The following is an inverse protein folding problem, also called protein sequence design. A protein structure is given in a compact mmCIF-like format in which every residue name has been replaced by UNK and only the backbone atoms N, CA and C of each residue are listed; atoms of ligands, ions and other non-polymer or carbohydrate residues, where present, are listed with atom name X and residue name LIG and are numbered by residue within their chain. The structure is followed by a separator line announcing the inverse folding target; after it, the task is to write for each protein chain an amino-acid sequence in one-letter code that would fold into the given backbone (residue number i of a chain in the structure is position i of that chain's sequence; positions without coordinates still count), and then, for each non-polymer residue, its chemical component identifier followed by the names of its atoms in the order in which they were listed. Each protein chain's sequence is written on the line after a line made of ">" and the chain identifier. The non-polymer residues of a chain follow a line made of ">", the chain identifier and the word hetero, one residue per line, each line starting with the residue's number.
data_IF_947290581990
#
_entry.id   IF_947290581990
#
_cell.length_a   1.000
_cell.length_b   1.000
_cell.length_c   1.000
_cell.angle_alpha   90.00
_cell.angle_beta   90.00
_cell.angle_gamma   90.00
#
_symmetry.space_group_name_H-M   'P 1'
#
loop_
_entity.id
_entity.type
_entity.pdbx_description
1 polymer ?
#
# COMPACT_ATOMS: atom_id res chain seq x y z
N UNK A 1 -0.63 2.99 -2.45
CA UNK A 1 0.00 1.77 -3.22
C UNK A 1 -1.56 1.07 -4.33
N UNK A 2 -2.71 0.54 -4.05
CA UNK A 2 -3.41 0.60 -4.64
C UNK A 2 -4.26 1.46 -5.95
N UNK A 3 -3.77 2.57 -5.68
CA UNK A 3 -4.05 3.47 -6.94
C UNK A 3 -3.32 4.13 -7.71
N UNK A 4 -2.29 3.96 -7.01
CA UNK A 4 -0.94 4.07 -7.95
C UNK A 4 -0.76 3.23 -9.17
N UNK A 5 -1.19 1.56 -8.36
CA UNK A 5 -1.02 0.84 -9.29
C UNK A 5 -2.26 0.79 -10.36
N UNK A 6 -3.54 1.43 -9.60
CA UNK A 6 -4.58 1.67 -10.86
C UNK A 6 -3.91 2.75 -11.99
N UNK A 7 -3.34 3.74 -11.46
CA UNK A 7 -2.73 5.09 -12.04
C UNK A 7 -2.14 4.28 -13.40
N UNK A 8 -0.71 3.32 -12.80
CA UNK A 8 0.10 2.93 -13.69
C UNK A 8 -0.74 1.70 -14.90
N UNK A 9 -1.60 0.39 -14.06
CA UNK A 9 -2.57 0.32 -15.09
C UNK A 9 -3.77 0.95 -16.04
N UNK A 10 -4.15 2.18 -15.60
CA UNK A 10 -4.38 3.56 -16.80
C UNK A 10 -3.72 3.48 -18.02
N UNK A 11 -2.66 3.81 -17.69
CA UNK A 11 -1.30 4.38 -18.44
C UNK A 11 -1.33 3.10 -19.33
N UNK A 12 -1.45 1.81 -19.21
CA UNK A 12 -1.20 0.70 -20.20
C UNK A 12 -2.36 0.80 -20.89
N UNK A 13 -3.61 0.93 -20.72
CA UNK A 13 -4.73 1.38 -20.99
C UNK A 13 -4.94 1.87 -22.07
N UNK A 14 -4.13 3.12 -21.98
CA UNK A 14 -4.25 4.24 -22.48
C UNK A 14 -3.31 3.88 -24.03
N UNK A 15 -2.04 2.86 -23.83
CA UNK A 15 -1.02 2.42 -24.81
C UNK A 15 -1.50 1.16 -25.65
N UNK A 16 -2.77 0.27 -25.33
CA UNK A 16 -2.98 -0.75 -25.50
C UNK A 16 -3.50 -1.43 -26.65
N UNK A 17 -3.52 -0.44 -27.69
CA UNK A 17 -4.32 -0.38 -29.00
C UNK A 17 -4.06 -2.41 -29.47
N UNK A 18 -4.61 -2.97 -29.75
CA UNK A 18 -4.91 -4.46 -30.49
C UNK A 18 -4.33 -5.53 -29.68
N UNK A 19 -4.97 -6.68 -30.06
CA UNK A 19 -4.91 -8.04 -29.66
C UNK A 19 -5.98 -9.02 -28.97
N UNK A 20 -6.65 -9.50 -29.79
CA UNK A 20 -7.62 -10.67 -29.94
C UNK A 20 -6.68 -11.53 -28.54
N UNK A 21 -8.07 -12.55 -28.17
CA UNK A 21 -9.69 -13.50 -28.57
C UNK A 21 -9.70 -14.36 -27.34
N UNK A 22 -10.91 -14.60 -27.41
CA UNK A 22 -11.22 -15.72 -26.71
C UNK A 22 -12.39 -15.91 -25.23
N UNK A 23 -13.77 -15.10 -25.61
CA UNK A 23 -14.56 -15.51 -24.13
C UNK A 23 -14.71 -17.04 -23.94
N UNK A 24 -15.26 -17.48 -22.83
CA UNK A 24 -16.40 -18.27 -22.52
C UNK A 24 -16.71 -18.11 -20.74
N UNK A 25 -18.37 -17.93 -21.74
CA UNK A 25 -19.24 -18.13 -20.37
C UNK A 25 -19.84 -18.05 -19.35
N UNK A 26 -20.07 -17.47 -17.61
CA UNK A 26 -20.97 -18.09 -17.26
C UNK A 26 -21.26 -17.05 -16.17
N UNK A 27 -22.85 -17.14 -16.45
CA UNK A 27 -23.48 -15.94 -15.68
C UNK A 27 -24.00 -15.73 -13.90
N UNK A 28 -24.57 -14.93 -13.44
CA UNK A 28 -24.32 -14.71 -12.02
C UNK A 28 -25.85 -13.74 -11.98
N UNK A 29 -26.66 -14.27 -11.05
CA UNK A 29 -27.98 -14.26 -10.60
C UNK A 29 -27.49 -13.21 -9.34
N UNK A 30 -28.86 -12.33 -9.13
CA UNK A 30 -28.79 -11.14 -8.16
C UNK A 30 -29.26 -11.11 -6.71
N UNK A 31 -28.67 -10.26 -5.95
CA UNK A 31 -29.04 -9.44 -4.45
C UNK A 31 -28.48 -8.70 -3.95
N UNK A 32 -28.99 -7.51 -3.57
CA UNK A 32 -29.85 -7.02 -3.26
C UNK A 32 -30.20 -6.33 -1.94
N UNK A 33 -30.13 -4.19 -2.24
CA UNK A 33 -30.49 -3.56 -0.73
C UNK A 33 -29.14 -3.35 -0.19
N UNK A 34 -29.46 -2.02 0.72
CA UNK A 34 -29.88 -0.79 0.75
C UNK A 34 -28.72 0.20 1.45
N UNK A 35 -29.04 1.45 0.92
CA UNK A 35 -28.66 2.27 1.65
C UNK A 35 -29.52 3.47 2.77
N UNK A 36 -29.19 3.86 3.72
CA UNK A 36 -29.48 4.87 4.50
C UNK A 36 -28.67 5.78 4.49
N UNK A 37 -29.94 7.04 4.42
CA UNK A 37 -28.79 8.78 4.53
C UNK A 37 -29.20 9.34 5.67
N UNK A 38 -28.26 9.31 6.47
CA UNK A 38 -28.58 10.45 7.99
C UNK A 38 -28.63 11.88 7.63
N UNK A 39 -30.01 12.25 8.41
CA UNK A 39 -30.31 13.77 8.69
C UNK A 39 -30.13 14.66 9.08
N UNK A 40 -29.64 16.06 8.88
CA UNK A 40 -29.06 16.96 10.02
C UNK A 40 -30.16 17.56 10.96
N UNK A 41 -29.72 17.64 11.84
CA UNK A 41 -30.48 18.57 13.36
C UNK A 41 -30.00 19.78 13.49
N UNK A 42 -30.59 20.67 13.20
CA UNK A 42 -30.30 22.30 13.97
C UNK A 42 -30.51 22.47 15.21
N UNK A 43 -29.97 23.29 16.04
CA UNK A 43 -30.29 23.65 17.34
C UNK A 43 -29.99 25.38 17.60
N UNK A 44 -30.68 26.05 17.85
CA UNK A 44 -30.88 27.39 18.02
C UNK A 44 -30.03 28.19 18.91
N UNK A 45 -29.78 29.25 18.77
CA UNK A 45 -28.88 30.44 19.24
C UNK A 45 -29.73 30.82 20.77
N UNK A 46 -28.97 31.32 21.96
CA UNK A 46 -29.33 32.68 22.62
C UNK A 46 -28.44 33.45 23.32
N UNK A 47 -27.86 34.86 23.54
CA UNK A 47 -27.56 35.62 24.48
C UNK A 47 -25.71 35.96 24.61
N UNK A 48 -25.06 36.95 23.73
CA UNK A 48 -24.51 38.29 23.85
C UNK A 48 -23.36 37.58 25.31
N UNK A 49 -22.68 38.47 25.03
CA UNK A 49 -21.44 39.15 25.62
C UNK A 49 -20.16 39.95 24.74
N UNK A 50 -20.57 41.25 24.22
CA UNK A 50 -19.60 42.11 23.14
C UNK A 50 -17.74 41.56 24.64
N UNK A 51 -16.65 41.61 23.26
CA UNK A 51 -15.67 42.04 23.15
C UNK A 51 -15.23 42.03 21.72
N UNK A 52 -14.76 43.50 21.69
CA UNK A 52 -14.53 43.61 20.10
C UNK A 52 -13.09 42.89 19.89
N UNK A 53 -13.26 42.22 18.69
CA UNK A 53 -11.87 42.18 17.85
C UNK A 53 -12.49 41.77 16.47
N UNK A 54 -12.12 43.35 15.63
CA UNK A 54 -12.57 42.96 14.32
C UNK A 54 -11.64 42.02 13.94
N UNK A 55 -11.53 41.19 12.75
CA UNK A 55 -11.01 40.63 11.71
C UNK A 55 -11.81 39.05 11.40
N UNK A 56 -12.87 39.31 10.02
CA UNK A 56 -13.59 39.00 8.95
C UNK A 56 -14.02 37.78 9.01
N UNK A 57 -15.30 37.61 8.67
CA UNK A 57 -16.06 36.13 8.88
C UNK A 57 -15.73 35.54 7.72
N UNK A 58 -15.69 34.36 7.79
CA UNK A 58 -15.09 32.98 6.75
C UNK A 58 -13.81 32.31 6.30
N UNK A 59 -13.37 31.25 7.39
CA UNK A 59 -12.05 30.98 7.35
C UNK A 59 -11.84 30.26 8.35
N UNK A 60 -11.99 29.03 8.62
CA UNK A 60 -11.00 28.22 9.86
C UNK A 60 -9.83 28.57 9.43
N UNK A 61 -9.10 28.98 10.65
CA UNK A 61 -7.72 29.40 10.45
C UNK A 61 -6.96 27.75 9.99
N UNK A 62 -5.91 27.99 9.07
CA UNK A 62 -4.48 27.01 8.98
C UNK A 62 -4.24 26.18 10.46
N UNK A 63 -4.56 27.02 11.32
CA UNK A 63 -4.02 26.45 12.67
C UNK A 63 -4.89 26.15 13.74
N UNK A 64 -6.29 25.99 13.07
CA UNK A 64 -7.25 25.55 13.48
C UNK A 64 -7.52 24.35 12.83
N UNK A 65 -7.64 24.16 11.55
CA UNK A 65 -7.42 22.68 10.71
C UNK A 65 -6.59 21.60 11.29
N UNK A 66 -5.35 22.26 11.44
CA UNK A 66 -3.96 21.68 11.84
C UNK A 66 -4.15 20.75 13.24
N UNK A 67 -5.24 21.78 14.07
CA UNK A 67 -5.37 21.17 15.62
C UNK A 67 -6.62 20.21 15.41
N UNK A 68 -7.41 20.08 14.63
CA UNK A 68 -8.21 19.06 14.25
C UNK A 68 -7.83 18.25 13.71
N UNK A 69 -7.01 18.07 12.93
CA UNK A 69 -6.02 16.77 12.01
C UNK A 69 -5.25 16.46 13.28
N UNK A 70 -4.88 17.06 13.84
CA UNK A 70 -3.87 16.12 15.65
C UNK A 70 -4.50 15.36 16.01
N UNK A 71 -5.64 16.50 16.91
CA UNK A 71 -6.77 15.31 17.62
C UNK A 71 -6.99 14.59 17.82
N UNK A 72 -7.72 14.26 15.55
CA UNK A 72 -8.24 12.73 15.37
C UNK A 72 -7.47 12.27 15.45
N UNK A 73 -5.94 12.27 15.53
CA UNK A 73 -5.04 11.25 15.19
C UNK A 73 -4.52 10.91 17.10
N UNK A 74 -4.56 11.82 17.74
CA UNK A 74 -4.39 11.69 19.08
C UNK A 74 -5.46 10.61 19.57
N UNK A 75 -6.54 11.10 19.11
CA UNK A 75 -7.88 10.19 19.91
C UNK A 75 -8.11 8.73 18.58
N UNK A 76 -7.20 8.34 18.21
CA UNK A 76 -6.95 7.02 17.41
C UNK A 76 -8.01 6.58 17.12
N UNK A 77 -8.66 7.53 16.17
CA UNK A 77 -10.01 7.33 15.38
C UNK A 77 -11.45 7.22 16.51
N UNK A 78 -11.18 7.15 18.30
CA UNK A 78 -11.96 7.12 18.90
C UNK A 78 -12.69 8.33 19.61
N UNK A 79 -13.42 8.76 17.86
CA UNK A 79 -14.46 10.06 18.82
C UNK A 79 -15.22 10.11 19.95
N UNK A 80 -15.53 8.89 20.63
CA UNK A 80 -15.74 8.70 22.07
C UNK A 80 -15.12 9.40 22.83
N UNK A 81 -13.75 9.31 22.78
CA UNK A 81 -12.56 10.06 23.83
C UNK A 81 -12.59 8.91 25.05
N UNK A 82 -13.09 7.58 24.68
CA UNK A 82 -12.71 6.57 25.15
C UNK A 82 -11.51 5.76 25.34
N UNK A 83 -10.24 6.47 24.99
CA UNK A 83 -9.46 5.58 24.00
C UNK A 83 -9.19 4.08 24.12
N UNK A 84 -10.49 3.62 23.20
CA UNK A 84 -10.82 2.43 22.82
C UNK A 84 -10.28 2.28 21.10
N UNK A 85 -9.70 3.60 20.44
CA UNK A 85 -8.91 3.77 19.25
C UNK A 85 -7.62 2.48 18.76
N UNK A 86 -7.28 3.03 18.02
CA UNK A 86 -6.29 2.40 16.75
C UNK A 86 -4.80 3.28 17.75
N UNK A 87 -4.08 2.05 16.97
CA UNK A 87 -2.27 2.85 17.45
C UNK A 87 -2.17 3.91 17.06
N UNK A 88 -1.63 4.73 17.35
CA UNK A 88 -1.19 6.06 16.51
C UNK A 88 -0.42 6.16 15.57
N UNK A 89 0.60 4.94 15.54
CA UNK A 89 0.76 4.48 14.03
C UNK A 89 -0.18 4.24 12.90
N UNK A 90 -1.17 3.11 13.54
CA UNK A 90 -1.86 3.12 12.72
C UNK A 90 -3.12 3.95 12.16
N UNK A 91 -3.75 4.94 13.12
CA UNK A 91 -3.84 6.66 12.73
C UNK A 91 -3.26 7.10 12.01
N UNK A 92 -1.94 7.35 11.52
CA UNK A 92 -1.51 8.30 10.68
C UNK A 92 -1.22 7.37 9.72
N UNK A 93 -1.09 5.90 9.30
CA UNK A 93 -0.90 5.22 8.30
C UNK A 93 -2.91 5.52 7.57
N UNK A 94 -3.69 5.69 8.11
CA UNK A 94 -5.17 5.63 7.92
C UNK A 94 -5.36 7.19 7.51
N UNK A 95 -4.31 8.20 8.35
CA UNK A 95 -4.66 9.27 7.75
C UNK A 95 -4.01 9.44 6.71
N UNK A 96 -3.25 8.84 6.20
CA UNK A 96 -1.82 9.06 5.08
C UNK A 96 -3.06 8.83 3.92
N UNK A 97 -3.89 7.05 4.13
CA UNK A 97 -4.57 6.73 3.19
C UNK A 97 -5.30 7.23 2.30
N UNK A 98 -6.60 7.63 3.71
CA UNK A 98 -7.78 8.62 3.20
C UNK A 98 -7.64 9.89 2.73
N UNK A 99 -6.71 10.78 2.89
CA UNK A 99 -5.92 11.62 2.40
C UNK A 99 -5.52 11.70 1.30
N UNK A 100 -4.99 11.04 0.76
CA UNK A 100 -4.66 10.29 -0.66
C UNK A 100 -5.60 9.71 -1.48
N UNK A 101 -6.96 9.44 -0.81
CA UNK A 101 -8.18 8.94 -1.92
C UNK A 101 -8.64 9.88 -1.98
N UNK A 102 -8.94 11.57 -0.89
CA UNK A 102 -9.42 12.36 -1.14
C UNK A 102 -9.11 13.20 -1.72
N UNK A 103 -7.60 13.50 -2.39
CA UNK A 103 -7.37 14.48 -3.47
C UNK A 103 -6.91 13.19 -4.70
N UNK A 104 -6.56 11.93 -4.84
CA UNK A 104 -6.25 11.20 -6.14
C UNK A 104 -7.12 10.57 -6.45
N UNK A 105 -8.18 10.16 -5.13
CA UNK A 105 -9.62 9.04 -5.49
C UNK A 105 -10.40 9.91 -6.74
N UNK A 106 -10.54 10.63 -6.87
CA UNK A 106 -11.35 11.44 -8.25
C UNK A 106 -10.56 11.64 -9.29
N UNK A 107 -9.05 11.48 -9.62
CA UNK A 107 -7.90 11.43 -10.23
C UNK A 107 -8.51 10.79 -11.57
N UNK A 108 -9.90 10.60 -12.63
CA UNK A 108 -10.00 9.75 -13.79
C UNK A 108 -9.45 10.52 -14.79
N UNK A 109 -8.74 11.01 -14.94
CA UNK A 109 -8.18 11.87 -16.21
C UNK A 109 -6.93 11.79 -16.21
N UNK A 110 -6.04 12.13 -16.95
CA UNK A 110 -4.51 12.40 -17.26
C UNK A 110 -4.85 13.50 -17.43
N UNK A 111 -4.25 14.54 -16.26
CA UNK A 111 -4.84 15.63 -16.52
C UNK A 111 -3.91 16.36 -15.01
N UNK A 112 -3.18 17.69 -15.58
CA UNK A 112 -2.21 18.25 -14.04
C UNK A 112 -3.66 18.51 -12.64
N UNK A 113 -2.96 18.00 -11.91
CA UNK A 113 -3.84 18.75 -10.42
C UNK A 113 -3.96 19.82 -9.97
N UNK A 114 -5.74 20.12 -9.74
CA UNK A 114 -5.83 21.44 -9.39
C UNK A 114 -4.78 22.18 -8.46
N UNK A 115 -4.47 23.41 -8.82
CA UNK A 115 -3.11 24.23 -7.67
C UNK A 115 -3.75 24.00 -6.23
N UNK A 116 -5.02 24.10 -5.59
CA UNK A 116 -5.93 24.14 -4.66
C UNK A 116 -5.48 22.42 -4.23
N UNK A 117 -5.29 21.60 -4.83
CA UNK A 117 -5.49 20.26 -4.04
C UNK A 117 -4.04 19.84 -3.80
N UNK A 118 -3.28 20.39 -5.14
CA UNK A 118 -1.41 20.31 -4.70
C UNK A 118 -1.12 20.94 -3.17
N UNK A 119 -1.64 22.02 -3.23
CA UNK A 119 -1.13 23.43 -1.73
C UNK A 119 -2.06 22.26 -0.87
N UNK A 120 -3.14 21.41 -0.82
CA UNK A 120 -3.83 20.49 0.36
C UNK A 120 -2.92 19.66 0.21
N UNK A 121 -2.53 19.01 -0.57
CA UNK A 121 -1.89 17.28 -0.75
C UNK A 121 -0.29 18.08 0.46
N UNK A 122 0.41 19.19 -0.33
CA UNK A 122 1.50 18.82 -0.08
C UNK A 122 1.78 19.56 1.79
N UNK A 123 0.91 20.57 2.22
CA UNK A 123 0.39 21.31 3.58
C UNK A 123 0.47 20.01 4.17
N UNK A 124 -1.00 19.22 4.33
CA UNK A 124 -1.73 18.21 4.89
C UNK A 124 -0.03 16.96 5.17
N UNK A 125 0.39 16.68 4.26
CA UNK A 125 1.16 15.19 4.31
C UNK A 125 2.42 16.06 4.63
N UNK A 126 2.79 17.61 5.00
CA UNK A 126 3.74 17.91 5.71
C UNK A 126 3.77 18.14 7.31
N UNK A 127 2.38 18.08 7.80
CA UNK A 127 1.69 18.09 9.13
C UNK A 127 1.64 16.64 9.44
N UNK A 128 1.59 15.73 8.62
CA UNK A 128 1.37 14.29 8.89
C UNK A 128 2.68 13.96 9.30
N UNK A 129 3.56 14.19 8.22
CA UNK A 129 5.10 13.77 8.06
C UNK A 129 5.56 14.20 9.05
N UNK A 130 5.41 15.55 9.82
CA UNK A 130 6.55 16.47 10.90
C UNK A 130 6.85 15.37 12.01
N UNK A 131 6.17 14.70 12.32
CA UNK A 131 6.31 13.38 13.01
C UNK A 131 7.52 12.75 13.34
N UNK A 132 7.98 12.70 11.37
CA UNK A 132 9.38 11.76 11.77
C UNK A 132 10.28 12.31 11.71
N UNK A 133 10.71 13.37 11.98
CA UNK A 133 11.51 14.50 12.31
C UNK A 133 11.85 14.69 14.03
N UNK A 134 11.19 13.63 14.63
CA UNK A 134 11.38 13.67 16.14
C UNK A 134 11.59 12.31 16.44
N UNK A 135 11.72 11.38 15.32
CA UNK A 135 12.15 9.71 15.44
C UNK A 135 13.49 10.16 15.37
N UNK A 136 14.28 9.60 16.24
CA UNK A 136 15.22 9.58 16.66
C UNK A 136 16.20 8.45 17.17
N UNK A 137 17.49 8.10 16.56
CA UNK A 137 18.33 7.36 17.21
C UNK A 137 19.54 7.74 18.11
N UNK A 138 19.67 7.73 19.65
CA UNK A 138 20.73 7.90 19.98
C UNK A 138 21.81 7.31 19.84
N UNK A 139 22.95 7.87 19.58
CA UNK A 139 24.18 7.49 18.87
C UNK A 139 25.73 7.82 19.83
N UNK A 140 26.21 7.45 20.66
CA UNK A 140 27.87 8.17 21.08
C UNK A 140 28.46 8.74 20.62
N UNK A 141 29.07 9.99 20.85
CA UNK A 141 29.75 10.76 20.18
C UNK A 141 30.69 11.78 20.74
N UNK A 142 32.22 12.01 20.58
CA UNK A 142 32.81 12.73 21.38
C UNK A 142 32.60 14.38 20.80
N UNK A 143 32.21 14.92 21.80
CA UNK A 143 32.87 16.46 21.84
C UNK A 143 34.53 16.90 22.07
N UNK A 144 35.07 17.34 21.21
CA UNK A 144 36.41 18.02 22.03
C UNK A 144 36.26 19.72 22.29
N UNK A 145 36.45 19.68 23.53
CA UNK A 145 36.72 21.30 23.90
C UNK A 145 37.81 22.07 23.33
N UNK A 146 37.82 23.30 23.49
CA UNK A 146 39.09 24.34 23.37
C UNK A 146 40.27 23.74 23.52
N UNK A 147 39.84 23.63 25.31
CA UNK A 147 41.69 23.14 26.12
C UNK A 147 41.94 21.92 25.63
N UNK A 148 41.68 20.51 24.53
CA UNK A 148 42.00 19.45 23.68
C UNK A 148 41.25 18.50 24.73
N UNK A 149 40.27 18.61 25.66
CA UNK A 149 39.62 17.31 26.49
C UNK A 149 38.89 16.83 25.47
N UNK A 150 38.40 15.58 25.34
CA UNK A 150 37.28 14.77 24.97
C UNK A 150 36.24 14.63 25.93
N UNK A 151 34.80 14.76 25.58
CA UNK A 151 34.11 14.08 26.43
C UNK A 151 33.19 13.52 25.46
N UNK A 152 32.92 12.48 25.94
CA UNK A 152 31.49 11.33 25.63
C UNK A 152 30.38 11.77 25.72
N UNK A 153 29.78 12.20 25.14
CA UNK A 153 28.40 12.79 25.09
C UNK A 153 27.28 12.05 24.07
N UNK A 154 26.14 12.02 24.47
CA UNK A 154 25.17 11.12 23.30
C UNK A 154 24.33 12.20 22.41
N UNK A 155 23.88 11.66 20.90
CA UNK A 155 23.90 12.75 19.89
C UNK A 155 22.94 12.20 19.44
N UNK A 156 21.59 12.80 18.99
CA UNK A 156 20.60 12.43 18.11
C UNK A 156 20.62 12.60 16.81
N UNK A 157 20.51 11.73 15.87
CA UNK A 157 20.10 11.16 14.55
C UNK A 157 18.50 10.77 14.32
N UNK A 158 18.37 11.24 12.98
CA UNK A 158 17.27 10.65 12.62
C UNK A 158 17.15 9.17 12.32
N UNK A 159 16.86 8.11 12.59
CA UNK A 159 16.38 6.91 12.54
C UNK A 159 16.77 6.43 11.13
N UNK A 160 17.42 5.50 11.08
CA UNK A 160 18.44 5.18 9.71
C UNK A 160 17.68 4.97 8.26
N UNK A 161 16.56 3.59 8.80
CA UNK A 161 15.76 3.89 7.90
C UNK A 161 14.99 5.09 7.03
N UNK A 162 14.54 5.71 8.45
CA UNK A 162 13.55 6.98 7.99
C UNK A 162 14.71 8.10 6.97
N UNK A 163 15.76 8.19 7.31
CA UNK A 163 17.19 9.13 6.90
C UNK A 163 17.32 8.83 5.34
N UNK A 164 16.90 7.57 4.68
CA UNK A 164 17.22 6.80 3.71
C UNK A 164 15.78 7.06 2.72
N UNK A 165 14.60 6.60 3.53
CA UNK A 165 13.92 6.38 2.92
C UNK A 165 12.66 7.31 2.77
N UNK A 166 12.56 8.31 3.59
CA UNK A 166 11.71 9.18 3.29
C UNK A 166 12.25 10.74 2.40
N UNK A 167 13.48 11.02 2.13
CA UNK A 167 13.69 11.77 1.01
C UNK A 167 13.26 11.15 0.03
N UNK A 168 13.40 9.43 -0.26
CA UNK A 168 13.24 9.23 -1.85
C UNK A 168 11.98 9.32 -1.88
N UNK A 169 11.16 9.04 -0.87
CA UNK A 169 9.71 8.97 -1.05
C UNK A 169 8.93 10.55 -1.21
N UNK A 170 9.42 11.39 -0.61
CA UNK A 170 9.41 13.03 -1.36
C UNK A 170 9.65 13.10 -2.30
N UNK A 171 10.70 12.47 -3.07
CA UNK A 171 11.04 12.54 -4.30
C UNK A 171 10.50 11.80 -5.38
N UNK A 172 9.86 11.09 -5.11
CA UNK A 172 9.00 9.95 -5.75
C UNK A 172 7.88 10.57 -5.91
N UNK A 173 7.37 11.37 -4.84
CA UNK A 173 5.98 12.24 -4.64
C UNK A 173 6.08 13.35 -5.92
N UNK A 174 7.56 14.28 -5.53
CA UNK A 174 7.37 15.20 -6.61
C UNK A 174 7.50 14.82 -8.11
N UNK A 175 8.04 13.37 -8.22
CA UNK A 175 8.21 13.33 -9.63
C UNK A 175 6.48 12.80 -10.11
N UNK A 176 5.82 12.33 -9.54
CA UNK A 176 4.87 11.47 -9.58
C UNK A 176 4.11 13.16 -9.87
N UNK A 177 3.72 14.43 -9.17
CA UNK A 177 2.99 15.30 -9.80
C UNK A 177 3.54 16.02 -10.88
N UNK A 178 5.42 16.06 -10.65
CA UNK A 178 5.45 16.71 -11.97
C UNK A 178 5.05 16.19 -13.48
N UNK A 179 4.86 14.59 -13.58
CA UNK A 179 4.38 13.64 -14.73
C UNK A 179 3.38 14.22 -14.52
N UNK A 180 2.21 14.36 -14.30
CA UNK A 180 0.99 14.67 -14.12
C UNK A 180 0.96 16.24 -14.39
N UNK A 181 1.76 16.70 -14.43
CA UNK A 181 1.30 18.47 -14.56
C UNK A 181 1.93 18.36 -16.10
N UNK A 182 2.42 17.58 -16.60
CA UNK A 182 3.08 17.16 -18.15
C UNK A 182 1.74 17.22 -18.84
N UNK A 183 0.62 16.66 -18.75
CA UNK A 183 -0.54 16.77 -19.53
C UNK A 183 -1.26 17.69 -19.16
N UNK A 184 -1.12 19.14 -19.51
CA UNK A 184 -1.82 20.05 -19.45
C UNK A 184 -2.38 19.95 -21.88
N UNK A 185 -1.63 19.96 -22.21
CA UNK A 185 -1.47 19.80 -23.55
C UNK A 185 -1.72 18.21 -24.32
N UNK A 186 -2.91 17.75 -24.29
CA UNK A 186 -3.17 16.40 -24.47
C UNK A 186 -3.70 16.55 -25.95
N UNK A 187 -3.51 15.73 -26.99
CA UNK A 187 -4.40 15.80 -28.59
C UNK A 187 -5.32 14.68 -27.81
N UNK A 188 -5.45 14.02 -27.00
CA UNK A 188 -6.28 13.26 -26.49
C UNK A 188 -7.48 13.98 -25.47
N UNK A 189 -8.54 13.57 -25.65
CA UNK A 189 -9.80 13.77 -24.33
C UNK A 189 -10.79 12.97 -23.79
N UNK A 190 -11.33 13.23 -22.68
CA UNK A 190 -12.22 12.09 -21.74
C UNK A 190 -13.60 12.74 -22.33
N UNK A 191 -14.84 11.57 -22.26
CA UNK A 191 -16.24 11.84 -22.69
C UNK A 191 -16.26 11.15 -21.36
N UNK A 192 -17.72 11.72 -20.86
CA UNK A 192 -18.31 11.17 -19.71
C UNK A 192 -19.10 10.32 -20.18
N UNK A 193 -19.57 9.07 -19.62
CA UNK A 193 -20.46 7.99 -19.87
C UNK A 193 -21.69 8.41 -19.46
N UNK A 194 -22.79 9.41 -19.75
CA UNK A 194 -23.85 9.81 -19.31
C UNK A 194 -24.17 10.82 -20.52
N UNK A 195 -23.72 11.45 -21.18
CA UNK A 195 -23.91 12.77 -22.18
C UNK A 195 -23.50 12.68 -23.43
N UNK A 196 -23.93 11.41 -23.96
CA UNK A 196 -23.78 11.13 -25.35
C UNK A 196 -25.59 12.08 -25.95
N UNK A 197 -24.87 13.33 -26.34
CA UNK A 197 -25.87 13.57 -27.37
C UNK A 197 -25.73 12.84 -28.65
N UNK A 198 -26.77 12.31 -29.35
CA UNK A 198 -27.04 12.17 -30.97
C UNK A 198 -25.43 11.35 -31.52
N UNK A 199 -25.61 10.28 -31.76
CA UNK A 199 -25.17 9.69 -32.94
C UNK A 199 -24.28 10.30 -33.49
N UNK A 200 -23.10 10.10 -33.98
CA UNK A 200 -22.35 9.71 -34.76
C UNK A 200 -20.72 8.45 -35.06
N UNK A 201 -21.38 7.84 -36.25
CA UNK A 201 -21.16 6.44 -36.91
C UNK A 201 -19.74 6.20 -36.81
N UNK A 202 -19.13 5.12 -36.07
CA UNK A 202 -18.32 4.88 -36.89
C UNK A 202 -17.19 3.79 -36.00
N UNK A 203 -17.31 3.42 -34.58
CA UNK A 203 -16.03 2.66 -33.97
C UNK A 203 -16.58 2.02 -32.53
N UNK A 204 -17.77 1.31 -32.87
CA UNK A 204 -18.37 0.18 -31.83
C UNK A 204 -17.66 -0.83 -31.29
N UNK A 205 -16.16 -0.40 -32.17
CA UNK A 205 -15.82 -2.29 -31.71
C UNK A 205 -14.49 -1.95 -30.53
N UNK A 206 -14.09 -0.80 -30.21
CA UNK A 206 -13.19 -0.72 -28.98
C UNK A 206 -14.28 -0.07 -27.79
N UNK A 207 -15.79 -0.19 -27.71
CA UNK A 207 -16.35 0.14 -26.64
C UNK A 207 -16.70 -0.72 -25.80
N UNK A 208 -17.13 -2.08 -26.37
CA UNK A 208 -17.68 -3.21 -25.47
C UNK A 208 -16.70 -3.59 -24.80
N UNK A 209 -15.26 -3.94 -24.66
CA UNK A 209 -14.41 -4.66 -24.18
C UNK A 209 -14.03 -4.14 -22.73
N UNK A 210 -13.55 -2.23 -22.74
CA UNK A 210 -13.34 -1.70 -21.63
C UNK A 210 -14.41 -0.98 -20.78
N UNK A 211 -15.84 -0.87 -21.88
CA UNK A 211 -16.98 -1.26 -21.10
C UNK A 211 -17.03 -2.09 -19.29
N UNK A 212 -16.82 -3.29 -19.48
CA UNK A 212 -16.92 -4.04 -18.82
C UNK A 212 -16.01 -3.92 -17.18
N UNK A 213 -14.80 -3.29 -17.25
CA UNK A 213 -14.24 -3.95 -15.98
C UNK A 213 -14.62 -2.46 -14.95
N UNK A 214 -14.68 -1.26 -15.63
CA UNK A 214 -15.00 -0.05 -14.76
C UNK A 214 -15.86 0.93 -15.06
N UNK A 215 -16.89 0.53 -14.86
CA UNK A 215 -18.05 1.41 -15.59
C UNK A 215 -18.17 2.79 -15.00
N UNK A 216 -17.71 3.38 -14.13
CA UNK A 216 -17.41 4.52 -13.65
C UNK A 216 -16.62 5.77 -13.95
N UNK A 217 -15.51 4.80 -15.07
CA UNK A 217 -14.52 5.74 -15.42
C UNK A 217 -14.93 6.28 -16.55
N UNK A 218 -14.22 7.91 -16.73
CA UNK A 218 -14.75 8.61 -18.65
C UNK A 218 -13.87 7.76 -19.13
N UNK A 219 -14.31 7.81 -20.59
CA UNK A 219 -13.54 7.18 -21.58
C UNK A 219 -12.74 7.83 -22.47
N UNK A 220 -11.41 7.28 -22.85
CA UNK A 220 -10.29 8.46 -23.25
C UNK A 220 -10.84 8.38 -24.70
N UNK A 221 -10.64 9.62 -25.90
CA UNK A 221 -11.17 9.63 -27.02
C UNK A 221 -9.61 9.91 -27.81
N UNK A 222 -9.64 9.81 -28.55
CA UNK A 222 -8.35 10.48 -30.15
C UNK A 222 -8.82 10.88 -31.18
N UNK A 223 -7.99 11.73 -31.77
CA UNK A 223 -8.78 11.95 -33.01
C UNK A 223 -9.20 10.39 -33.94
N UNK A 224 -9.88 11.07 -35.44
CA UNK A 224 -9.66 9.66 -35.98
C UNK A 224 -8.36 9.72 -36.94
N UNK A 225 -7.36 10.10 -37.06
CA UNK A 225 -6.19 9.66 -37.17
C UNK A 225 -5.18 9.22 -36.59
N UNK A 226 -5.45 9.24 -35.41
CA UNK A 226 -4.89 8.62 -34.43
C UNK A 226 -3.80 9.81 -33.67
N UNK A 227 -3.23 9.34 -32.40
CA UNK A 227 -2.34 10.29 -32.29
C UNK A 227 -1.18 10.27 -32.94
N UNK A 228 -0.22 11.34 -33.02
CA UNK A 228 1.06 12.15 -33.03
C UNK A 228 2.57 10.97 -32.69
N UNK A 229 2.90 10.98 -33.70
CA UNK A 229 4.28 10.27 -33.45
C UNK A 229 4.95 10.69 -32.15
N UNK A 230 5.06 12.15 -31.58
CA UNK A 230 5.46 12.78 -31.12
C UNK A 230 4.95 12.46 -29.20
N UNK A 231 3.38 12.49 -30.06
CA UNK A 231 2.48 12.49 -28.52
C UNK A 231 2.98 10.94 -28.17
N UNK A 232 2.83 9.91 -29.09
CA UNK A 232 2.57 8.45 -28.61
C UNK A 232 3.87 8.36 -27.85
N UNK A 233 5.19 8.89 -28.30
CA UNK A 233 6.51 8.40 -28.00
C UNK A 233 6.61 9.30 -26.62
N UNK A 234 5.83 10.49 -26.06
CA UNK A 234 5.64 11.37 -24.89
C UNK A 234 4.91 10.51 -24.19
N UNK A 235 3.98 10.04 -24.20
CA UNK A 235 3.29 9.55 -23.78
C UNK A 235 4.06 7.67 -23.09
N UNK A 236 4.76 7.01 -23.83
CA UNK A 236 5.50 5.82 -23.91
C UNK A 236 6.44 6.71 -22.84
N UNK A 237 7.15 7.58 -23.19
CA UNK A 237 7.99 8.30 -22.32
C UNK A 237 7.71 7.87 -20.41
N UNK A 238 6.58 8.94 -20.67
CA UNK A 238 5.92 9.20 -19.36
C UNK A 238 5.52 7.74 -18.84
N UNK A 239 4.53 7.07 -19.28
CA UNK A 239 4.53 5.73 -18.95
C UNK A 239 5.73 5.07 -18.21
N UNK A 240 6.13 4.77 -19.38
CA UNK A 240 8.19 4.14 -18.50
C UNK A 240 8.75 4.97 -16.52
N UNK A 241 8.28 5.92 -16.57
CA UNK A 241 8.53 7.09 -16.01
C UNK A 241 8.09 6.81 -14.56
N UNK A 242 6.32 6.27 -15.25
CA UNK A 242 5.52 6.14 -13.68
C UNK A 242 5.81 4.76 -13.16
N UNK A 243 6.10 3.89 -13.91
CA UNK A 243 6.15 2.47 -13.95
C UNK A 243 7.50 2.62 -13.04
N UNK A 244 8.49 3.22 -13.29
CA UNK A 244 10.15 3.52 -12.18
C UNK A 244 9.48 3.98 -11.17
N UNK A 245 8.48 4.67 -11.27
CA UNK A 245 8.24 5.41 -9.73
C UNK A 245 7.52 4.82 -9.01
N UNK A 246 6.75 3.72 -9.45
CA UNK A 246 5.83 2.60 -8.94
C UNK A 246 6.69 1.75 -8.16
N UNK A 247 7.62 1.12 -9.10
CA UNK A 247 8.45 0.16 -8.71
C UNK A 247 9.44 0.54 -7.50
N UNK A 248 9.95 1.55 -7.22
CA UNK A 248 10.70 1.99 -6.33
C UNK A 248 9.69 2.38 -5.44
N UNK A 249 8.40 2.89 -4.85
CA UNK A 249 7.89 2.93 -4.29
C UNK A 249 7.44 1.82 -3.52
N UNK A 250 6.86 0.57 -4.41
CA UNK A 250 6.44 -0.78 -4.12
C UNK A 250 8.09 -1.34 -3.23
N UNK A 251 9.23 -1.27 -3.79
CA UNK A 251 10.37 -1.75 -3.25
C UNK A 251 10.11 -1.19 -1.55
N UNK A 252 10.24 -0.17 -1.63
CA UNK A 252 10.35 0.63 -0.40
C UNK A 252 9.64 0.34 0.83
N UNK A 253 8.06 -0.14 0.09
CA UNK A 253 6.89 -0.51 0.86
C UNK A 253 7.25 -2.19 1.78
N UNK A 254 7.71 -2.92 0.86
CA UNK A 254 8.43 -4.37 0.81
C UNK A 254 9.39 -4.31 1.76
N UNK A 255 9.85 -3.22 2.01
CA UNK A 255 11.58 -3.97 2.69
C UNK A 255 10.51 -3.29 4.09
N UNK A 256 9.97 -1.99 4.28
CA UNK A 256 9.42 -1.50 5.38
C UNK A 256 8.45 -2.71 6.15
N UNK A 257 7.57 -3.49 5.24
CA UNK A 257 7.14 -4.34 5.62
C UNK A 257 7.18 -5.17 6.37
N UNK A 258 9.09 -6.15 5.49
CA UNK A 258 10.05 -6.83 5.59
C UNK A 258 9.98 -6.96 7.37
N UNK A 259 10.44 -5.51 8.22
CA UNK A 259 11.14 -5.14 8.69
C UNK A 259 10.18 -4.93 10.01
N UNK A 260 8.91 -4.75 10.09
CA UNK A 260 8.23 -4.71 10.45
C UNK A 260 7.93 -6.45 11.46
N UNK A 261 7.61 -6.35 13.29
CA UNK A 261 7.55 -7.31 13.51
C UNK A 261 6.13 -8.13 13.35
N UNK A 262 6.73 -9.46 13.35
CA UNK A 262 5.50 -10.32 13.01
C UNK A 262 4.54 -10.74 14.55
N UNK A 263 3.01 -9.60 14.60
CA UNK A 263 2.25 -9.71 15.71
C UNK A 263 2.08 -10.92 16.70
N UNK A 264 1.89 -11.47 17.56
CA UNK A 264 1.44 -12.42 18.39
C UNK A 264 0.41 -13.05 17.96
N UNK A 265 -0.97 -11.78 17.50
CA UNK A 265 -2.01 -12.80 17.36
C UNK A 265 -2.15 -13.15 16.23
N UNK A 266 -1.20 -13.31 15.18
CA UNK A 266 -0.69 -13.83 13.75
C UNK A 266 -0.28 -15.06 14.00
N UNK A 267 0.55 -15.06 15.33
CA UNK A 267 1.24 -16.09 15.57
C UNK A 267 0.43 -17.32 16.36
N UNK A 268 -0.51 -16.54 17.23
CA UNK A 268 -1.42 -17.66 17.60
C UNK A 268 -2.23 -17.85 17.14
N UNK A 269 -2.96 -17.65 15.87
CA UNK A 269 -3.86 -17.79 15.07
C UNK A 269 -3.24 -18.84 13.59
N UNK A 270 -2.12 -19.20 14.19
CA UNK A 270 -1.72 -20.52 13.07
C UNK A 270 -1.77 -21.40 13.32
N UNK A 271 -1.77 -22.26 12.11
CA UNK A 271 -2.13 -24.03 12.38
C UNK A 271 -0.96 -24.60 13.26
N UNK A 272 -0.75 -25.67 14.23
CA UNK A 272 -0.37 -26.54 14.69
C UNK A 272 0.84 -26.95 14.02
N UNK A 273 0.74 -27.12 12.32
CA UNK A 273 1.52 -28.15 11.97
C UNK A 273 1.85 -27.73 10.63
N UNK A 274 2.87 -27.61 10.36
CA UNK A 274 3.18 -27.28 8.19
C UNK A 274 2.19 -27.73 7.50
N UNK A 275 1.87 -29.26 7.84
CA UNK A 275 1.20 -29.90 7.05
C UNK A 275 -0.29 -29.26 6.87
N UNK A 276 -0.82 -29.12 7.69
CA UNK A 276 -1.79 -27.95 8.00
C UNK A 276 -2.23 -26.84 7.21
N UNK A 277 -1.13 -26.16 7.53
CA UNK A 277 -0.56 -24.88 6.64
C UNK A 277 -0.47 -24.88 5.52
N UNK A 278 0.26 -26.15 4.55
CA UNK A 278 0.25 -26.25 3.25
C UNK A 278 -0.99 -26.99 2.58
N UNK A 279 -1.68 -27.84 3.22
CA UNK A 279 -2.44 -29.21 2.72
C UNK A 279 -1.17 -30.24 2.49
N UNK A 280 -1.94 -31.36 2.43
CA UNK A 280 -1.07 -32.98 2.26
C UNK A 280 -0.37 -32.69 0.71
N UNK A 281 -0.51 -32.16 -0.51
CA UNK A 281 -0.24 -32.34 -1.90
C UNK A 281 0.84 -31.33 -1.46
N UNK A 282 0.81 -30.11 -0.99
CA UNK A 282 2.25 -29.12 -1.10
C UNK A 282 3.28 -29.55 -0.08
N UNK A 283 2.66 -30.01 1.12
CA UNK A 283 3.60 -30.40 2.17
C UNK A 283 4.41 -31.84 1.69
N UNK A 284 3.98 -32.98 1.04
CA UNK A 284 5.00 -34.01 0.33
C UNK A 284 5.33 -33.04 -0.68
N UNK A 285 5.59 -32.08 -1.26
CA UNK A 285 6.39 -31.61 -2.23
C UNK A 285 7.76 -30.99 -1.53
N UNK A 286 7.39 -29.93 -0.64
CA UNK A 286 8.17 -29.33 -0.12
C UNK A 286 9.53 -30.26 0.80
N UNK A 287 8.37 -31.18 1.50
CA UNK A 287 9.35 -32.36 1.62
C UNK A 287 10.00 -33.30 1.12
N UNK A 288 9.78 -33.16 -0.28
CA UNK A 288 10.66 -34.37 -1.02
C UNK A 288 11.59 -33.67 -1.68
N UNK A 289 12.42 -34.78 -1.87
CA UNK A 289 13.94 -35.35 -2.24
C UNK A 289 14.61 -34.41 -3.51
N UNK A 290 13.56 -34.97 -4.34
CA UNK A 290 13.55 -34.00 -5.75
C UNK A 290 12.67 -32.43 -5.64
N UNK A 291 12.55 -32.03 -4.57
CA UNK A 291 12.63 -30.45 -4.97
C UNK A 291 13.16 -29.57 -5.84
N UNK A 292 11.93 -29.27 -6.60
CA UNK A 292 12.70 -28.19 -7.27
C UNK A 292 11.32 -26.72 -6.95
N UNK A 293 12.00 -25.74 -7.29
CA UNK A 293 10.96 -24.32 -7.45
C UNK A 293 10.25 -24.75 -9.17
N UNK A 294 11.25 -24.82 -9.91
CA UNK A 294 10.35 -25.02 -11.21
C UNK A 294 9.22 -25.73 -11.67
N UNK A 295 9.13 -26.78 -10.97
CA UNK A 295 8.61 -28.49 -11.73
C UNK A 295 7.40 -28.12 -10.42
N UNK A 296 7.22 -27.12 -9.33
CA UNK A 296 5.86 -26.78 -8.79
C UNK A 296 5.40 -25.97 -9.65
N UNK A 297 5.81 -24.90 -9.97
CA UNK A 297 4.89 -24.19 -11.27
C UNK A 297 4.07 -24.78 -12.29
N UNK A 298 4.84 -26.19 -13.24
CA UNK A 298 4.05 -26.51 -14.02
C UNK A 298 2.94 -27.46 -13.31
N UNK A 299 3.33 -28.03 -11.55
CA UNK A 299 2.20 -28.77 -11.59
C UNK A 299 0.70 -27.93 -10.70
N UNK A 300 1.18 -26.53 -10.66
CA UNK A 300 -0.20 -25.84 -10.48
C UNK A 300 -0.42 -24.89 -11.51
N UNK A 301 -1.73 -25.46 -10.77
CA UNK A 301 -2.97 -23.80 -11.37
C UNK A 301 -3.06 -22.45 -10.71
N UNK A 302 -2.36 -21.83 -11.53
CA UNK A 302 -1.85 -20.40 -11.02
C UNK A 302 -2.95 -19.64 -11.93
N UNK A 303 -3.89 -19.50 -12.65
CA UNK A 303 -4.93 -18.88 -13.52
C UNK A 303 -5.38 -18.06 -12.70
N UNK A 304 -5.64 -17.66 -11.49
CA UNK A 304 -6.30 -16.64 -10.85
C UNK A 304 -5.37 -16.69 -9.59
N UNK A 305 -5.16 -14.99 -9.40
CA UNK A 305 -4.24 -13.91 -8.38
C UNK A 305 -4.74 -14.46 -7.19
N UNK A 306 -6.01 -14.96 -6.82
CA UNK A 306 -6.71 -15.44 -5.34
C UNK A 306 -6.36 -16.41 -5.47
N UNK A 307 -5.50 -17.49 -6.08
CA UNK A 307 -5.24 -18.71 -5.90
C UNK A 307 -3.85 -18.83 -5.53
N UNK A 308 -3.09 -17.91 -5.72
CA UNK A 308 -1.76 -17.65 -5.93
C UNK A 308 -1.13 -16.73 -4.38
N UNK A 309 -2.51 -15.97 -4.33
CA UNK A 309 -2.31 -15.21 -2.91
C UNK A 309 -2.43 -15.96 -1.82
N UNK A 310 -3.33 -17.25 -2.08
CA UNK A 310 -3.88 -18.02 -0.88
C UNK A 310 -2.95 -18.90 -1.17
N UNK A 311 -1.91 -19.66 -1.88
CA UNK A 311 -0.69 -20.42 -1.89
C UNK A 311 0.26 -19.38 -1.00
N UNK A 312 0.74 -18.05 -1.08
CA UNK A 312 1.58 -17.38 -0.62
C UNK A 312 1.52 -17.17 0.37
N UNK A 313 -0.08 -16.99 1.16
CA UNK A 313 -0.78 -17.00 2.80
C UNK A 313 0.21 -18.53 3.69
N UNK A 314 -0.39 -19.96 2.56
CA UNK A 314 -0.12 -20.76 3.24
C UNK A 314 1.54 -20.98 3.72
N UNK A 315 2.10 -20.47 2.99
CA UNK A 315 3.37 -20.81 2.87
C UNK A 315 4.37 -19.91 3.70
N UNK A 316 3.83 -18.55 3.87
CA UNK A 316 3.92 -17.25 4.95
C UNK A 316 3.73 -18.10 6.25
N UNK A 317 2.17 -19.01 6.07
CA UNK A 317 1.86 -19.40 7.89
C UNK A 317 3.26 -20.28 7.85
N UNK A 318 3.14 -21.56 7.30
CA UNK A 318 4.05 -22.30 7.49
C UNK A 318 5.65 -22.00 7.57
N UNK A 319 6.33 -21.01 6.80
CA UNK A 319 7.61 -20.61 7.39
C UNK A 319 7.84 -20.02 8.51
N UNK A 320 6.56 -18.96 8.96
CA UNK A 320 6.72 -18.52 10.42
C UNK A 320 6.33 -19.35 11.70
N UNK A 321 5.28 -20.34 11.34
CA UNK A 321 5.52 -21.56 12.15
C UNK A 321 6.90 -22.61 12.36
N UNK A 322 7.66 -22.85 11.73
CA UNK A 322 9.15 -23.48 11.77
C UNK A 322 9.91 -22.94 12.29
N UNK A 323 9.85 -21.22 12.16
CA UNK A 323 10.73 -20.20 13.14
C UNK A 323 10.61 -20.43 14.29
N UNK A 324 9.38 -19.94 14.31
CA UNK A 324 8.65 -20.00 16.44
C UNK A 324 8.88 -20.82 16.92
N UNK A 325 8.57 -22.50 16.38
CA UNK A 325 9.24 -23.87 17.12
C UNK A 325 11.30 -23.94 16.92
N UNK A 326 11.27 -23.06 16.16
CA UNK A 326 13.28 -23.01 16.34
C UNK A 326 13.96 -22.39 17.50
N UNK A 327 12.62 -21.35 17.68
CA UNK A 327 12.95 -20.04 18.51
C UNK A 327 12.59 -20.20 19.96
N UNK A 328 11.55 -21.54 20.33
CA UNK A 328 10.97 -21.17 21.24
C UNK A 328 11.88 -22.18 22.00
N UNK A 329 12.37 -23.28 21.34
CA UNK A 329 13.40 -24.32 22.22
C UNK A 329 14.63 -23.53 22.30
N UNK A 330 14.97 -22.45 22.10
CA UNK A 330 16.43 -21.86 22.43
C UNK A 330 16.41 -21.35 23.76
N UNK A 331 15.15 -20.83 24.31
CA UNK A 331 14.95 -19.95 25.41
C UNK A 331 14.46 -20.95 26.30
N UNK A 332 14.13 -22.38 26.25
CA UNK A 332 13.62 -23.36 27.54
C UNK A 332 14.87 -24.25 27.96
N UNK A 333 15.82 -24.45 27.00
CA UNK A 333 16.68 -25.40 27.60
C UNK A 333 17.91 -25.02 28.49
N UNK A 334 16.76 -24.96 29.56
CA UNK A 334 17.46 -25.07 31.43
C UNK A 334 17.02 -25.94 32.09
N UNK A 335 16.02 -26.67 31.71
CA UNK A 335 15.70 -27.99 32.50
C UNK A 335 14.70 -29.27 32.17
N UNK A 336 15.67 -30.39 31.62
CA UNK A 336 14.87 -31.59 31.45
C UNK A 336 15.77 -32.39 30.13
N UNK A 337 16.44 -33.47 31.06
CA UNK A 337 16.85 -34.55 30.41
C UNK A 337 16.01 -35.36 29.73
N UNK A 338 15.81 -35.51 28.64
CA UNK A 338 16.00 -36.80 27.94
C UNK A 338 16.16 -36.91 26.11
N UNK A 339 17.15 -37.62 25.07
CA UNK A 339 16.77 -37.46 23.92
C UNK A 339 17.45 -36.36 22.60
N UNK A 340 18.61 -37.20 22.19
CA UNK A 340 18.80 -36.73 21.02
C UNK A 340 19.00 -36.25 19.74
N UNK A 341 17.20 -36.48 20.03
CA UNK A 341 16.53 -36.28 18.52
C UNK A 341 16.12 -35.10 18.35
N UNK A 342 16.08 -33.68 19.31
CA UNK A 342 15.76 -32.36 19.00
C UNK A 342 16.57 -31.54 18.11
N UNK A 343 17.89 -31.78 18.37
CA UNK A 343 18.49 -31.23 16.66
C UNK A 343 18.20 -31.65 15.69
N UNK A 344 18.27 -32.62 14.83
CA UNK A 344 17.91 -33.08 14.02
C UNK A 344 16.51 -32.29 13.59
N UNK A 345 15.89 -32.26 14.55
CA UNK A 345 14.10 -31.84 14.27
C UNK A 345 13.86 -30.15 13.96
N UNK A 346 14.81 -29.39 14.39
CA UNK A 346 15.54 -28.12 14.59
C UNK A 346 15.88 -28.12 12.82
N UNK A 347 17.15 -28.98 12.64
CA UNK A 347 18.14 -28.06 11.43
C UNK A 347 16.38 -28.82 10.13
N UNK A 348 15.81 -29.89 10.32
CA UNK A 348 15.17 -29.81 9.27
C UNK A 348 13.79 -28.90 9.35
N UNK A 349 13.19 -28.62 10.22
CA UNK A 349 12.62 -26.76 10.38
C UNK A 349 13.20 -26.21 9.46
N UNK A 350 14.33 -25.62 9.73
CA UNK A 350 14.63 -24.69 8.92
C UNK A 350 15.12 -24.66 7.41
N UNK A 351 15.39 -26.12 7.49
CA UNK A 351 15.74 -26.87 5.92
C UNK A 351 14.49 -26.44 5.26
N UNK A 352 13.19 -27.12 5.83
CA UNK A 352 11.84 -26.72 5.36
C UNK A 352 11.73 -25.01 5.22
N UNK A 353 11.67 -24.57 5.82
CA UNK A 353 11.50 -23.11 6.06
C UNK A 353 12.37 -21.95 4.82
N UNK A 354 13.76 -22.52 4.83
CA UNK A 354 14.41 -22.20 3.36
C UNK A 354 13.64 -22.51 2.26
N UNK A 355 13.67 -23.76 1.94
CA UNK A 355 12.68 -24.27 0.89
C UNK A 355 11.45 -23.68 0.61
N UNK A 356 11.03 -23.26 1.46
CA UNK A 356 9.83 -22.55 1.73
C UNK A 356 10.00 -20.88 1.08
N UNK A 357 10.57 -20.65 1.68
CA UNK A 357 10.99 -18.83 1.51
C UNK A 357 11.18 -18.68 -0.08
N UNK A 358 12.35 -19.93 -0.60
CA UNK A 358 12.84 -19.95 -2.05
C UNK A 358 11.30 -19.82 -3.11
N UNK A 359 10.45 -20.72 -2.47
CA UNK A 359 9.04 -20.75 -3.20
C UNK A 359 8.18 -18.97 -3.45
N UNK A 360 8.40 -18.57 -2.19
CA UNK A 360 7.74 -17.29 -2.08
C UNK A 360 8.41 -16.32 -2.71
N UNK A 361 9.44 -16.46 -2.88
CA UNK A 361 10.54 -15.65 -3.56
C UNK A 361 9.87 -15.31 -5.21
N UNK A 362 9.95 -16.81 -5.55
CA UNK A 362 9.58 -17.21 -6.78
C UNK A 362 8.59 -16.87 -7.06
N UNK A 363 7.36 -16.70 -6.54
CA UNK A 363 6.14 -16.28 -5.98
C UNK A 363 6.23 -14.87 -6.67
N UNK A 364 6.62 -14.16 -5.64
CA UNK A 364 6.31 -12.81 -5.50
C UNK A 364 7.29 -12.12 -7.07
N UNK A 365 8.29 -12.79 -7.20
CA UNK A 365 9.11 -12.63 -8.53
C UNK A 365 7.92 -12.51 -9.71
N UNK A 366 6.94 -13.71 -10.05
CA UNK A 366 6.16 -14.36 -11.25
C UNK A 366 4.86 -12.92 -10.89
N UNK A 367 4.56 -13.07 -9.80
CA UNK A 367 3.25 -12.19 -9.71
C UNK A 367 3.15 -10.97 -8.79
N UNK A 368 4.39 -9.54 -9.60
CA UNK A 368 4.32 -8.55 -8.84
C UNK A 368 3.31 -7.55 -8.67
N UNK A 369 2.10 -7.99 -8.82
CA UNK A 369 0.77 -7.02 -8.76
C UNK A 369 0.23 -8.00 -7.78
N UNK A 370 0.50 -8.59 -6.81
CA UNK A 370 -0.24 -9.35 -6.23
C UNK A 370 -1.12 -8.48 -4.89
N UNK A 371 -2.15 -9.02 -4.38
CA UNK A 371 -2.46 -8.63 -3.64
C UNK A 371 -1.85 -8.56 -2.34
N UNK A 372 -2.04 -7.57 -1.19
CA UNK A 372 -1.09 -7.48 -0.01
C UNK A 372 -1.59 -8.81 1.12
N UNK A 373 -0.32 -9.74 1.78
CA UNK A 373 -0.86 -10.64 2.42
C UNK A 373 -1.73 -10.69 3.49
N UNK A 374 -2.21 -11.74 3.90
CA UNK A 374 -3.02 -11.69 5.43
C UNK A 374 -1.88 -11.23 6.56
N UNK A 375 -0.21 -12.09 6.37
CA UNK A 375 0.48 -11.57 7.26
C UNK A 375 0.97 -10.36 6.98
N UNK A 376 1.05 -9.34 6.07
CA UNK A 376 1.19 -7.95 5.55
C UNK A 376 0.42 -7.11 6.34
N UNK A 377 -0.98 -7.62 5.99
CA UNK A 377 -2.15 -6.82 6.69
C UNK A 377 -1.80 -6.55 8.16
N UNK A 378 -1.60 -8.07 8.56
CA UNK A 378 -1.49 -8.22 9.99
C UNK A 378 -0.69 -7.37 10.56
N UNK A 379 0.79 -7.44 9.77
CA UNK A 379 1.56 -6.36 10.65
C UNK A 379 1.31 -5.07 10.32
N UNK A 380 0.65 -4.60 9.59
CA UNK A 380 0.20 -3.27 9.43
C UNK A 380 -0.71 -2.74 10.75
N UNK A 381 -1.66 -3.55 10.82
CA UNK A 381 -2.79 -3.42 11.55
C UNK A 381 -2.39 -3.02 13.20
N UNK A 382 -1.36 -4.19 13.11
CA UNK A 382 -0.98 -3.97 15.18
C UNK A 382 0.41 -2.98 15.22
N UNK A 383 0.72 -2.76 14.11
CA UNK A 383 2.29 -2.26 14.20
C UNK A 383 2.01 -0.77 15.17
N UNK A 384 2.84 -0.78 16.36
CA UNK A 384 2.90 0.45 17.00
C UNK A 384 4.51 1.21 16.93
N UNK A 385 5.09 1.03 15.79
CA UNK A 385 6.28 1.77 15.86
C UNK A 385 5.38 2.37 15.19
N UNK A 386 6.01 3.59 15.22
CA UNK A 386 5.83 5.24 13.98
C UNK A 386 6.76 5.19 13.22
N UNK A 387 5.76 5.00 11.61
CA UNK A 387 6.45 4.63 10.53
C UNK A 387 7.02 3.10 10.54
#
# INVERSE_FOLDING_TARGET
>A
MAEIRELATRMELAGAGNGSDSASDFSAESGGGASSRFSSFAASEDGDAKGASSLLPGGISEIDTMKERFAKLLLGEDMSGGGKGVSTALAISNAITNLFASIFGQLWRLEPLPLEKKEMWRREMGWILSVTDHIIEMVPAYKIFPDGTKLEIMTCRPRSDLFVNLPALRKLDSMLIELLDGFGDTEFWYVDKGKSDVDTNGSALFDKSLERQKWWLPVPRTPADGLSADSRTQLQRRRECAKQILKAAMTINTDAILDMEVPDSYLESLPKTGRACLGDSFYRFVVSDHFSVESLFDCLDLSADLVVLELVNRLEAAVNLWRKKSHSHVLVSSNCSTTKSSSTDAERREFLAGRAEDLLLALKQKFPNLCQTTLEATKIQFNKVLL
#
